data_IF_365131277265
#
_entry.id   IF_365131277265
#
_cell.length_a   1.000
_cell.length_b   1.000
_cell.length_c   1.000
_cell.angle_alpha   90.00
_cell.angle_beta   90.00
_cell.angle_gamma   90.00
#
_symmetry.space_group_name_H-M   'P 1'
#
loop_
_entity.id
_entity.type
_entity.pdbx_description
1 polymer ?
#
# COMPACT_ATOMS: atom_id res chain seq x y z
N UNK A 1 -15.83 8.25 1.25
CA UNK A 1 -16.48 6.78 0.48
C UNK A 1 -15.06 5.84 0.64
N UNK A 2 -15.76 5.30 0.35
CA UNK A 2 -14.64 3.79 0.69
C UNK A 2 -13.96 4.02 -0.68
N UNK A 3 -12.42 3.94 -0.31
CA UNK A 3 -11.12 3.88 -1.70
C UNK A 3 -10.77 2.29 -1.46
N UNK A 4 -10.89 1.64 -2.45
CA UNK A 4 -9.75 0.27 -2.70
C UNK A 4 -8.30 0.88 -3.23
N UNK A 5 -7.91 0.43 -2.09
CA UNK A 5 -6.23 1.28 -2.25
C UNK A 5 -5.19 -0.06 -2.56
N UNK A 6 -4.28 -0.14 -3.65
CA UNK A 6 -3.46 -0.92 -4.02
C UNK A 6 -2.35 -0.30 -3.22
N UNK A 7 -1.24 -1.59 -3.05
CA UNK A 7 -0.31 -1.45 -2.52
C UNK A 7 0.84 -0.57 -3.43
N UNK A 8 1.34 -0.47 -4.27
CA UNK A 8 1.84 0.48 -5.21
C UNK A 8 1.45 1.60 -5.15
N UNK A 9 0.19 2.31 -4.87
CA UNK A 9 0.16 3.53 -4.51
C UNK A 9 0.60 3.78 -3.07
N UNK A 10 0.13 3.36 -2.52
CA UNK A 10 0.91 3.18 -1.14
C UNK A 10 2.55 3.51 -1.05
N UNK A 11 3.05 2.68 -1.70
CA UNK A 11 4.33 2.77 -2.21
C UNK A 11 5.18 4.07 -2.34
N UNK A 12 4.00 4.28 -3.78
CA UNK A 12 4.31 5.95 -4.33
C UNK A 12 4.18 6.88 -3.16
N UNK A 13 3.21 6.98 -2.02
CA UNK A 13 3.19 7.85 -1.05
C UNK A 13 4.66 7.26 -0.55
N UNK A 14 4.50 7.02 -0.01
CA UNK A 14 5.91 6.67 1.28
C UNK A 14 7.02 7.09 0.54
N UNK A 15 7.47 6.30 -0.63
CA UNK A 15 8.96 6.99 -1.20
C UNK A 15 9.41 8.12 -2.24
N UNK A 16 7.59 9.29 -2.20
CA UNK A 16 7.90 10.27 -2.69
C UNK A 16 7.93 10.13 -4.31
N UNK A 17 7.07 9.37 -4.84
CA UNK A 17 6.97 9.13 -6.28
C UNK A 17 5.79 10.21 -7.09
N UNK A 18 6.74 10.24 -8.21
CA UNK A 18 5.70 11.31 -9.01
C UNK A 18 4.32 11.83 -8.86
N UNK A 19 3.66 10.19 -8.67
CA UNK A 19 2.00 10.28 -8.10
C UNK A 19 1.56 10.79 -6.89
N UNK A 20 2.42 10.87 -5.88
CA UNK A 20 2.03 10.89 -4.52
C UNK A 20 0.99 12.19 -4.17
N UNK A 21 1.07 13.34 -5.16
CA UNK A 21 0.20 14.79 -5.14
C UNK A 21 -0.56 14.26 -5.31
N UNK A 22 -1.19 13.45 -6.90
CA UNK A 22 -2.48 13.15 -7.26
C UNK A 22 -3.35 12.22 -5.93
N UNK A 23 -2.32 10.66 -5.81
CA UNK A 23 -2.51 10.13 -5.08
C UNK A 23 -3.24 10.41 -3.69
N UNK A 24 -2.75 11.56 -2.96
CA UNK A 24 -3.17 12.32 -1.70
C UNK A 24 -4.57 12.86 -1.87
N UNK A 25 -4.36 13.83 -3.21
CA UNK A 25 -5.84 14.61 -3.47
C UNK A 25 -7.03 13.65 -3.67
N UNK A 26 -6.58 12.37 -3.89
CA UNK A 26 -7.79 11.53 -4.47
C UNK A 26 -8.32 10.74 -2.97
N UNK A 27 -7.52 10.71 -2.36
CA UNK A 27 -7.53 9.90 -0.96
C UNK A 27 -8.13 10.44 -0.01
N UNK A 28 -7.84 12.07 0.23
CA UNK A 28 -7.60 12.91 1.27
C UNK A 28 -9.15 12.93 1.60
N UNK A 29 -9.33 12.55 2.91
CA UNK A 29 -10.22 12.50 3.68
C UNK A 29 -11.33 11.33 3.23
N UNK A 30 -10.87 10.30 2.54
CA UNK A 30 -12.01 9.04 2.23
C UNK A 30 -11.27 7.58 3.10
N UNK A 31 -11.86 6.55 3.15
CA UNK A 31 -11.51 5.50 3.99
C UNK A 31 -10.88 4.74 2.62
N UNK A 32 -9.84 4.79 3.45
CA UNK A 32 -9.02 3.38 2.57
C UNK A 32 -9.20 2.35 3.13
N UNK A 33 -9.49 1.55 2.25
CA UNK A 33 -9.77 -0.44 2.52
C UNK A 33 -9.04 -0.85 1.59
N UNK A 34 -8.43 -2.33 2.04
CA UNK A 34 -7.74 -3.64 0.86
C UNK A 34 -7.52 -4.45 1.26
N UNK A 35 -6.97 -5.48 0.53
CA UNK A 35 -7.04 -6.89 1.26
C UNK A 35 -6.05 -6.86 2.47
N UNK A 36 -6.12 -7.70 3.64
CA UNK A 36 -4.90 -8.15 4.49
C UNK A 36 -3.36 -8.80 3.80
N UNK A 37 -3.56 -8.65 2.01
CA UNK A 37 -2.38 -9.12 1.43
C UNK A 37 -1.43 -7.85 1.54
N UNK A 38 -1.78 -6.47 1.71
CA UNK A 38 -1.32 -5.42 1.75
C UNK A 38 0.17 -5.47 2.57
N UNK A 39 0.01 -6.11 3.60
CA UNK A 39 1.49 -6.16 4.47
C UNK A 39 2.36 -6.59 4.25
N UNK A 40 2.18 -8.08 3.33
CA UNK A 40 2.94 -8.59 2.59
C UNK A 40 3.58 -8.07 1.62
N UNK A 41 2.49 -7.44 0.51
CA UNK A 41 3.00 -6.75 -0.86
C UNK A 41 4.12 -5.87 -0.11
N UNK A 42 3.51 -4.87 0.53
CA UNK A 42 4.42 -3.93 1.22
C UNK A 42 5.97 -4.42 1.43
N UNK A 43 6.11 -6.25 2.13
CA UNK A 43 7.27 -6.49 2.92
C UNK A 43 7.97 -6.68 1.48
N UNK A 44 7.21 -7.21 0.57
CA UNK A 44 7.93 -8.03 -0.93
C UNK A 44 8.74 -6.23 -1.46
N UNK A 45 7.77 -5.71 -1.96
CA UNK A 45 8.25 -4.22 -2.52
C UNK A 45 9.42 -3.89 -1.92
N UNK A 46 9.57 -3.56 -0.80
CA UNK A 46 10.71 -3.18 0.43
C UNK A 46 11.73 -3.84 -0.07
N UNK A 47 11.37 -5.05 0.10
CA UNK A 47 13.08 -5.96 -0.05
C UNK A 47 12.96 -6.14 -1.34
N UNK A 48 12.42 -5.70 -2.56
CA UNK A 48 12.77 -5.54 -3.96
C UNK A 48 13.68 -4.79 -3.90
N UNK A 49 12.83 -3.25 -3.48
CA UNK A 49 13.55 -2.31 -3.84
C UNK A 49 15.07 -2.24 -3.26
N UNK A 50 14.93 -2.44 -1.81
CA UNK A 50 16.35 -2.29 -1.57
C UNK A 50 17.49 -3.56 -1.89
N UNK A 51 17.25 -4.57 -2.65
CA UNK A 51 17.86 -5.41 -3.31
C UNK A 51 18.64 -4.71 -4.63
N UNK A 52 17.30 -4.36 -4.79
CA UNK A 52 18.06 -3.64 -6.45
C UNK A 52 18.39 -1.89 -6.45
N UNK A 53 18.82 -1.56 -4.83
CA UNK A 53 19.63 -0.25 -4.34
C UNK A 53 19.40 0.99 -4.87
N UNK A 54 17.74 0.52 -4.82
CA UNK A 54 16.80 1.66 -4.69
C UNK A 54 16.54 2.35 -3.35
N UNK A 55 16.68 1.83 -2.17
CA UNK A 55 16.43 1.72 -1.10
C UNK A 55 17.75 1.27 -0.44
N UNK A 56 18.18 1.96 1.03
CA UNK A 56 19.06 1.71 2.16
C UNK A 56 18.28 0.67 3.01
N UNK A 57 19.08 0.30 3.94
CA UNK A 57 18.16 -0.53 4.90
C UNK A 57 17.31 0.76 5.99
N UNK A 58 17.88 1.62 6.18
CA UNK A 58 17.33 3.03 7.18
C UNK A 58 16.07 3.40 5.97
N UNK A 59 16.00 3.90 5.01
CA UNK A 59 15.16 4.16 4.14
C UNK A 59 13.48 3.07 3.75
N UNK A 60 14.33 1.64 3.90
CA UNK A 60 12.99 0.74 4.07
C UNK A 60 12.45 0.69 5.38
N UNK A 61 13.36 0.52 6.45
CA UNK A 61 12.73 0.70 7.69
C UNK A 61 11.88 1.83 7.83
N UNK A 62 12.39 2.96 7.86
CA UNK A 62 11.38 4.30 7.90
C UNK A 62 10.12 4.14 6.85
N UNK A 63 10.47 3.39 6.13
CA UNK A 63 9.17 3.27 5.28
C UNK A 63 7.76 2.64 5.58
N UNK A 64 8.60 1.24 6.51
CA UNK A 64 7.49 0.89 7.27
C UNK A 64 7.14 1.19 8.49
N UNK A 65 7.88 2.33 9.04
CA UNK A 65 7.01 2.85 10.08
C UNK A 65 6.23 3.45 9.43
N UNK A 66 6.45 4.89 8.49
CA UNK A 66 5.15 5.46 7.95
C UNK A 66 3.99 4.87 7.44
N UNK A 67 4.43 3.65 6.89
CA UNK A 67 3.14 2.60 6.37
C UNK A 67 2.17 2.29 7.65
N UNK A 68 2.95 1.67 8.84
CA UNK A 68 1.94 1.62 9.87
C UNK A 68 1.40 2.78 10.69
N UNK A 69 1.87 3.65 10.31
CA UNK A 69 0.75 5.19 10.21
C UNK A 69 -0.51 5.25 9.85
N UNK A 70 -0.07 4.36 8.28
CA UNK A 70 -1.49 4.78 7.54
C UNK A 70 -2.77 3.92 8.30
N UNK A 71 -3.94 4.76 8.15
CA UNK A 71 -5.08 4.56 8.37
C UNK A 71 -5.71 3.29 7.47
N UNK A 72 -5.78 2.50 7.43
CA UNK A 72 -5.89 1.09 6.31
C UNK A 72 -7.02 0.00 6.93
N UNK A 73 -8.35 0.12 6.19
CA UNK A 73 -9.08 -0.67 6.81
C UNK A 73 -9.06 -2.00 6.14
N UNK A 74 -8.30 -3.02 6.89
CA UNK A 74 -8.70 -4.61 6.05
C UNK A 74 -9.71 -5.06 5.47
N UNK A 75 -10.08 -5.62 4.75
CA UNK A 75 -11.44 -6.03 4.50
C UNK A 75 -11.55 -7.26 3.98
N UNK A 76 -11.98 -9.08 4.08
CA UNK A 76 -11.93 -9.87 4.27
C UNK A 76 -12.56 -10.81 2.61
N UNK A 77 -11.85 -11.23 2.01
CA UNK A 77 -12.10 -11.33 0.70
C UNK A 77 -13.09 -12.54 0.91
N UNK A 78 -14.00 -12.54 0.03
CA UNK A 78 -14.97 -13.46 -0.28
C UNK A 78 -14.87 -14.44 -1.73
N UNK A 79 -13.58 -15.34 -1.26
CA UNK A 79 -13.16 -16.02 -2.03
C UNK A 79 -13.97 -16.99 -3.30
N UNK A 80 -15.37 -17.63 -2.28
CA UNK A 80 -16.63 -18.37 -3.00
C UNK A 80 -17.62 -17.39 -3.86
N UNK A 81 -17.33 -15.80 -3.59
CA UNK A 81 -18.14 -15.21 -4.74
C UNK A 81 -17.71 -14.70 -5.47
N UNK A 82 -16.21 -14.39 -5.52
CA UNK A 82 -14.82 -14.12 -6.72
C UNK A 82 -15.21 -15.45 -7.66
N UNK A 83 -15.22 -16.78 -7.51
CA UNK A 83 -15.28 -18.45 -7.95
C UNK A 83 -16.63 -18.00 -8.66
N UNK A 84 -17.55 -17.98 -8.07
CA UNK A 84 -19.11 -17.86 -8.85
C UNK A 84 -18.90 -17.13 -9.72
N UNK A 85 -18.39 -15.95 -9.89
CA UNK A 85 -18.94 -14.77 -10.54
C UNK A 85 -17.76 -14.59 -11.65
N UNK A 86 -16.53 -15.01 -11.67
CA UNK A 86 -15.38 -15.15 -12.64
C UNK A 86 -15.54 -15.98 -14.03
#
# INVERSE_FOLDING_TARGET
MDIVIDTSAIVAVIFNEPERKSIIKKTNEQTLIGPGSISWEIGNAFSAMFMQGKLTLEEALKGLEIFEQIPLKYTSTNFSHTLKNS
#
